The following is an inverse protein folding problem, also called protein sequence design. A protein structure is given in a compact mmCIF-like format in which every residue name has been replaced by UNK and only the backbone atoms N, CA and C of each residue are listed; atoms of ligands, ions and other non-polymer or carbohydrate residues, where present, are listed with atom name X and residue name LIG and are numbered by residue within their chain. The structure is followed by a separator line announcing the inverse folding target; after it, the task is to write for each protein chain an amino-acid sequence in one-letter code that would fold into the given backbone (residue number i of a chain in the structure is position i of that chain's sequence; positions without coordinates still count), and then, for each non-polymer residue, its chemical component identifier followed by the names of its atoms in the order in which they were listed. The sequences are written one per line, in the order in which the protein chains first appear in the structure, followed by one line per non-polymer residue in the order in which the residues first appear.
data_IF_455371648919
#
_entry.id   IF_455371648919
#
_cell.length_a   1.000
_cell.length_b   1.000
_cell.length_c   1.000
_cell.angle_alpha   90.00
_cell.angle_beta   90.00
_cell.angle_gamma   90.00
#
_symmetry.space_group_name_H-M   'P 1'
#
loop_
_entity.id
_entity.type
_entity.pdbx_description
1 polymer ?
#
# COMPACT_ATOMS: atom_id res chain seq x y z
N UNK A 1 -11.94 -10.34 5.77
CA UNK A 1 -11.83 -10.56 7.26
C UNK A 1 -10.66 -8.94 8.30
N UNK A 2 -9.42 -8.65 7.53
CA UNK A 2 -8.57 -7.81 8.02
C UNK A 2 -9.54 -6.61 7.25
N UNK A 3 -9.55 -6.24 5.71
CA UNK A 3 -9.96 -5.07 5.31
C UNK A 3 -11.40 -4.68 6.04
N UNK A 4 -12.03 -5.39 6.10
CA UNK A 4 -13.46 -5.30 7.09
C UNK A 4 -13.54 -4.79 8.21
N UNK A 5 -12.48 -4.97 8.73
CA UNK A 5 -12.25 -4.99 10.23
C UNK A 5 -11.56 -3.35 10.06
N UNK A 6 -11.52 -2.73 8.98
CA UNK A 6 -10.84 -1.64 9.18
C UNK A 6 -9.19 -1.51 8.84
N UNK A 7 -8.54 -2.81 8.99
CA UNK A 7 -7.59 -2.77 8.77
C UNK A 7 -6.84 -2.32 7.33
N UNK A 8 -7.28 -1.89 6.39
CA UNK A 8 -6.76 -1.11 4.60
C UNK A 8 -6.72 0.41 5.29
N UNK A 9 -7.47 0.52 6.08
CA UNK A 9 -8.12 2.21 6.51
C UNK A 9 -7.00 3.12 7.68
N UNK A 10 -6.16 1.68 8.51
CA UNK A 10 -5.56 1.59 9.25
C UNK A 10 -4.33 1.79 8.62
N UNK A 11 -3.71 0.93 7.53
CA UNK A 11 -2.39 0.70 6.76
C UNK A 11 -2.34 2.41 6.25
N UNK A 12 -3.21 2.48 5.24
CA UNK A 12 -3.45 4.02 4.74
C UNK A 12 -2.97 4.89 5.41
N UNK A 13 -3.62 5.13 6.64
CA UNK A 13 -3.16 6.42 7.68
C UNK A 13 -1.92 5.95 8.15
N UNK A 14 -0.87 5.03 8.34
CA UNK A 14 -0.34 4.78 8.59
C UNK A 14 1.43 5.48 7.62
N UNK A 15 0.75 4.67 6.36
CA UNK A 15 1.87 5.91 5.18
C UNK A 15 1.55 7.35 5.16
N UNK A 16 0.43 7.66 5.35
CA UNK A 16 0.11 8.85 5.41
C UNK A 16 0.55 9.75 6.70
N UNK A 17 1.07 9.14 7.75
CA UNK A 17 1.04 10.20 8.83
C UNK A 17 2.60 10.51 9.34
N UNK A 18 2.98 8.81 8.75
CA UNK A 18 4.36 8.87 9.62
C UNK A 18 5.41 8.83 8.85
N UNK A 19 6.57 9.43 8.97
CA UNK A 19 7.54 9.50 8.33
C UNK A 19 9.14 8.57 8.16
N UNK A 20 8.69 7.91 9.51
CA UNK A 20 9.38 6.61 9.95
C UNK A 20 9.26 5.65 9.09
N UNK A 21 10.54 5.35 8.17
CA UNK A 21 10.97 4.85 7.21
C UNK A 21 10.74 2.99 7.74
N UNK A 22 10.55 2.43 8.69
CA UNK A 22 10.23 1.08 9.00
C UNK A 22 8.49 1.06 9.11
N UNK A 23 7.66 1.99 9.67
CA UNK A 23 6.69 2.62 9.87
C UNK A 23 6.27 2.31 8.76
N UNK A 24 6.53 3.05 7.64
CA UNK A 24 6.28 2.70 6.18
C UNK A 24 6.47 1.94 5.06
N UNK A 25 7.73 1.02 5.32
CA UNK A 25 8.56 0.13 5.01
C UNK A 25 6.73 -1.37 5.40
N UNK A 26 6.86 -1.39 6.80
CA UNK A 26 5.79 -2.33 6.93
C UNK A 26 4.45 -2.57 6.79
N UNK A 27 3.98 -1.12 6.77
CA UNK A 27 2.83 -0.70 5.67
C UNK A 27 2.22 -0.57 4.25
N UNK A 28 3.40 -0.13 3.79
CA UNK A 28 3.70 -1.10 2.08
C UNK A 28 3.47 -2.21 2.16
N UNK A 29 4.08 -3.00 3.28
CA UNK A 29 4.42 -4.50 2.70
C UNK A 29 3.05 -4.72 3.19
N UNK A 30 2.33 -4.74 3.96
CA UNK A 30 0.90 -5.66 4.21
C UNK A 30 -0.40 -4.93 3.88
N UNK A 31 0.21 -3.71 2.43
CA UNK A 31 -0.79 -3.24 1.35
C UNK A 31 -0.30 -4.09 0.43
N UNK A 32 0.68 -4.54 0.28
CA UNK A 32 1.09 -5.37 -0.78
C UNK A 32 0.66 -7.08 -0.77
N UNK A 33 0.58 -7.20 0.13
CA UNK A 33 -0.01 -8.23 0.67
C UNK A 33 -1.55 -8.81 0.79
N UNK A 34 -2.04 -7.66 1.00
CA UNK A 34 -3.82 -7.13 0.65
C UNK A 34 -3.78 -7.25 -1.08
N UNK A 35 -2.90 -6.41 -1.98
CA UNK A 35 -2.88 -6.40 -3.14
C UNK A 35 -3.10 -7.71 -4.23
N UNK A 36 -2.90 -8.58 -3.13
CA UNK A 36 -2.40 -10.10 -4.06
C UNK A 36 -3.95 -10.54 -4.29
N UNK A 37 -4.91 -10.35 -3.46
CA UNK A 37 -6.33 -10.58 -3.86
C UNK A 37 -7.07 -9.29 -4.50
N UNK A 38 -7.90 -9.62 -5.65
CA UNK A 38 -8.74 -8.77 -7.00
C UNK A 38 -9.46 -7.97 -5.70
N UNK A 39 -10.16 -8.75 -5.05
CA UNK A 39 -10.92 -7.63 -4.23
C UNK A 39 -10.77 -6.70 -3.02
N UNK A 40 -9.69 -6.89 -2.73
CA UNK A 40 -8.51 -6.01 -2.38
C UNK A 40 -8.36 -5.05 -3.03
N UNK A 41 -7.57 -5.46 -3.94
CA UNK A 41 -7.02 -4.39 -5.10
C UNK A 41 -8.12 -3.04 -5.40
N UNK A 42 -9.36 -3.72 -5.81
CA UNK A 42 -10.40 -2.76 -6.04
C UNK A 42 -10.71 -1.43 -4.69
N UNK A 43 -10.83 -2.16 -3.03
CA UNK A 43 -10.75 -1.56 -2.12
C UNK A 43 -9.42 -0.37 -1.88
N UNK A 44 -8.55 -1.09 -2.24
CA UNK A 44 -7.26 -0.09 -2.19
C UNK A 44 -7.36 1.13 -2.79
N UNK A 45 -7.50 0.58 -4.28
CA UNK A 45 -7.68 1.80 -5.31
C UNK A 45 -9.10 2.83 -4.63
N UNK A 46 -10.25 2.38 -4.45
CA UNK A 46 -10.92 3.60 -3.99
C UNK A 46 -10.62 3.95 -2.96
N UNK A 47 -9.67 4.11 -1.94
CA UNK A 47 -9.16 4.09 -0.52
C UNK A 47 -8.20 5.24 -0.78
N UNK A 48 -8.03 5.32 -2.00
CA UNK A 48 -6.63 6.13 -2.41
C UNK A 48 -5.22 5.77 -2.24
N UNK A 49 -5.51 4.44 -2.07
CA UNK A 49 -4.04 3.84 -1.52
C UNK A 49 -2.96 3.93 -2.91
N UNK A 50 -3.12 3.89 -3.78
CA UNK A 50 -2.27 4.53 -5.12
C UNK A 50 -1.52 5.73 -5.18
N UNK A 51 -2.48 6.94 -4.73
CA UNK A 51 -1.82 8.13 -4.58
C UNK A 51 -0.68 7.94 -3.23
N UNK A 52 -0.96 7.21 -2.14
CA UNK A 52 -0.04 7.46 -1.12
C UNK A 52 1.04 6.70 -1.28
N UNK A 53 0.95 5.88 -1.34
CA UNK A 53 2.11 4.61 -2.60
C UNK A 53 2.69 5.29 -2.93
N UNK A 54 2.18 6.02 -3.91
CA UNK A 54 3.17 7.53 -5.21
C UNK A 54 4.11 8.27 -4.20
N UNK A 55 3.16 8.68 -3.12
CA UNK A 55 3.76 10.02 -2.27
C UNK A 55 4.77 9.23 -1.59
N UNK A 56 4.51 7.97 -0.59
CA UNK A 56 5.55 7.48 0.26
C UNK A 56 6.73 6.80 -1.18
N UNK A 57 6.79 6.71 -1.87
CA UNK A 57 8.00 6.00 -2.75
C UNK A 57 8.24 7.35 -3.01
N UNK A 58 7.80 8.64 -3.25
CA UNK A 58 8.54 9.97 -3.84
C UNK A 58 9.55 10.72 -2.43
N UNK A 59 9.00 10.03 -1.49
CA UNK A 59 9.35 10.55 0.24
C UNK A 59 10.43 9.87 0.67
N UNK A 60 10.55 8.52 0.13
CA UNK A 60 11.90 7.73 0.86
C UNK A 60 12.48 7.47 0.61
N UNK A 61 13.59 7.29 1.03
CA UNK A 61 14.97 7.20 1.11
C UNK A 61 15.65 5.49 1.19
N UNK A 62 14.77 4.77 2.21
CA UNK A 62 15.28 3.33 2.38
C UNK A 62 15.16 2.70 1.20
N UNK A 63 15.89 1.88 0.68
CA UNK A 63 15.67 0.73 -0.28
C UNK A 63 14.62 -0.47 -0.29
N UNK A 64 14.45 -0.36 1.24
CA UNK A 64 13.56 -1.98 1.31
C UNK A 64 12.16 -1.25 1.78
N UNK A 65 11.95 0.23 1.60
CA UNK A 65 10.60 0.48 1.82
C UNK A 65 10.55 1.04 0.79
N UNK A 66 11.06 1.25 -0.67
CA UNK A 66 11.14 1.72 -2.09
C UNK A 66 10.81 -0.17 -2.62
N UNK A 67 11.10 -0.12 -2.21
CA UNK A 67 10.39 -2.21 -2.34
C UNK A 67 10.03 -2.64 -2.58
N UNK A 68 9.06 -2.45 -1.06
CA UNK A 68 7.68 -2.83 -0.99
C UNK A 68 6.52 -1.84 -1.50
N UNK A 69 6.47 -0.69 -1.54
CA UNK A 69 5.85 0.14 -1.91
C UNK A 69 5.87 -0.19 -3.46
N UNK A 70 7.20 -0.36 -4.65
CA UNK A 70 6.75 -0.83 -5.82
C UNK A 70 6.41 -2.66 -5.64
N UNK A 71 6.23 -3.65 -4.57
CA UNK A 71 4.94 -4.30 -5.07
C UNK A 71 4.33 -4.48 -4.59
N UNK A 72 3.64 -3.27 -3.89
CA UNK A 72 2.11 -2.82 -3.50
C UNK A 72 1.58 -2.62 -4.93
N UNK A 73 2.44 -1.42 -5.83
CA UNK A 73 1.98 -0.84 -6.79
C UNK A 73 1.98 -2.49 -8.00
N UNK A 74 2.97 -3.32 -7.74
CA UNK A 74 3.35 -4.25 -9.02
C UNK A 74 1.83 -5.16 -8.92
N UNK A 75 1.43 -4.99 -7.75
CA UNK A 75 0.05 -6.13 -7.14
C UNK A 75 -1.25 -5.34 -7.87
N UNK A 76 -1.17 -4.02 -7.28
CA UNK A 76 -2.62 -3.36 -7.91
C UNK A 76 -2.48 -3.44 -9.30
N UNK A 77 -1.05 -3.40 -10.18
CA UNK A 77 -1.30 -3.74 -11.97
C UNK A 77 -1.71 -4.37 -12.33
N UNK A 78 -1.91 -5.82 -11.75
CA UNK A 78 -2.21 -6.94 -12.17
C UNK A 78 -4.22 -6.85 -12.41
N UNK A 79 -4.70 -6.03 -12.04
CA UNK A 79 -5.85 -5.82 -12.32
C UNK A 79 -6.42 -4.68 -13.34
N UNK A 80 -5.18 -4.44 -13.75
CA UNK A 80 -5.77 -3.15 -15.35
C UNK A 80 -6.05 -3.71 -16.62
N UNK A 81 -6.07 -5.19 -16.64
CA UNK A 81 -6.46 -5.89 -17.70
C UNK A 81 -7.09 -6.98 -17.84
N UNK A 82 -8.55 -6.58 -17.58
CA UNK A 82 -9.56 -7.86 -18.14
C UNK A 82 -11.14 -7.28 -18.17
#
# INVERSE_FOLDING_TARGET
RIVEAGGLTSLLMLLRRYEDETVRRVAAGAIANLAMNEANQELIMAEGGITLLSMAASDAEDPQTLRMVAGAIANLCGNAIK
#
